data_IF_000699095116
#
_entry.id   IF_000699095116
#
_cell.length_a   1.000
_cell.length_b   1.000
_cell.length_c   1.000
_cell.angle_alpha   90.00
_cell.angle_beta   90.00
_cell.angle_gamma   90.00
#
_symmetry.space_group_name_H-M   'P 1'
#
loop_
_entity.id
_entity.type
_entity.pdbx_description
1 polymer ?
#
# COMPACT_ATOMS: atom_id res chain seq x y z
N UNK A 1 8.04 -7.45 -17.60
CA UNK A 1 8.78 -6.17 -16.55
C UNK A 1 9.82 -5.60 -17.05
N UNK A 2 11.07 -6.45 -17.15
CA UNK A 2 12.15 -6.34 -16.93
C UNK A 2 12.66 -6.53 -18.31
N UNK A 3 12.13 -6.61 -19.41
CA UNK A 3 12.65 -5.97 -20.76
C UNK A 3 12.44 -4.53 -21.01
N UNK A 4 11.65 -4.18 -20.32
CA UNK A 4 11.39 -2.79 -20.66
C UNK A 4 11.34 -1.47 -19.67
N UNK A 5 11.64 -2.25 -18.16
CA UNK A 5 12.01 -0.94 -17.67
C UNK A 5 13.55 -1.43 -16.43
N UNK A 6 14.10 -0.92 -16.13
CA UNK A 6 15.18 -0.71 -14.91
C UNK A 6 13.56 -0.88 -13.91
N UNK A 7 14.18 -2.37 -12.60
CA UNK A 7 13.24 -1.96 -11.70
C UNK A 7 13.65 -1.85 -10.45
N UNK A 8 13.28 -0.98 -9.53
CA UNK A 8 14.06 -0.61 -8.01
C UNK A 8 13.17 -1.16 -7.19
N UNK A 9 12.81 -2.22 -6.05
CA UNK A 9 11.85 -2.63 -5.23
C UNK A 9 12.37 -2.30 -3.62
N UNK A 10 12.26 -1.50 -3.12
CA UNK A 10 13.04 -1.01 -2.07
C UNK A 10 12.30 -1.47 -0.59
N UNK A 11 12.60 -2.37 0.21
CA UNK A 11 11.87 -2.36 1.24
C UNK A 11 11.39 -1.13 2.38
N UNK A 12 10.28 -0.97 2.89
CA UNK A 12 9.89 0.13 3.93
C UNK A 12 11.38 0.15 5.13
N UNK A 13 11.19 1.21 5.65
CA UNK A 13 12.00 1.60 6.75
C UNK A 13 11.62 0.70 8.04
N UNK A 14 12.50 -0.29 8.66
CA UNK A 14 12.03 -0.51 9.53
C UNK A 14 11.88 -2.33 9.36
N UNK A 15 11.44 -2.68 7.67
CA UNK A 15 10.80 -4.19 7.21
C UNK A 15 12.35 -4.62 6.59
N UNK A 16 12.04 -5.95 7.18
CA UNK A 16 12.70 -7.25 6.99
C UNK A 16 14.50 -6.54 7.07
N UNK A 17 14.66 -6.53 5.64
CA UNK A 17 16.59 -6.01 5.57
C UNK A 17 17.00 -4.32 6.14
N UNK A 18 15.57 -3.75 6.03
CA UNK A 18 16.12 -2.35 5.77
C UNK A 18 16.16 -1.56 7.31
N UNK A 19 17.04 -0.50 7.44
CA UNK A 19 17.34 -0.32 8.94
C UNK A 19 16.19 0.75 9.58
N UNK A 20 16.38 0.07 11.00
CA UNK A 20 14.47 0.32 11.56
C UNK A 20 15.16 1.80 12.20
N UNK A 21 14.30 2.83 11.70
CA UNK A 21 14.47 4.15 12.04
C UNK A 21 14.81 4.57 13.60
N UNK A 22 15.16 5.41 13.84
CA UNK A 22 16.04 5.80 15.34
C UNK A 22 14.62 6.94 15.88
N UNK A 23 13.91 7.60 15.06
CA UNK A 23 13.33 8.27 15.65
C UNK A 23 11.95 8.18 15.06
N UNK A 24 10.90 8.98 15.63
CA UNK A 24 9.62 9.30 15.37
C UNK A 24 9.52 9.83 13.78
N UNK A 25 8.01 9.78 13.21
CA UNK A 25 7.95 11.05 12.50
C UNK A 25 8.21 9.99 10.48
N UNK A 26 8.40 8.80 10.68
CA UNK A 26 8.13 8.01 8.92
C UNK A 26 7.35 7.36 9.11
N UNK A 27 6.75 8.59 8.54
CA UNK A 27 5.35 8.51 7.65
C UNK A 27 5.26 8.10 6.16
N UNK A 28 4.66 8.36 5.60
CA UNK A 28 4.38 8.58 3.67
C UNK A 28 5.49 9.76 2.86
N UNK A 29 5.26 10.74 4.18
CA UNK A 29 6.77 11.74 3.07
C UNK A 29 7.79 11.27 3.57
N UNK A 30 8.40 10.62 4.76
CA UNK A 30 9.50 10.70 4.66
C UNK A 30 10.04 9.42 4.16
N UNK A 31 9.41 8.47 4.14
CA UNK A 31 9.59 7.57 3.01
C UNK A 31 9.77 8.16 1.61
N UNK A 32 8.77 8.80 1.05
CA UNK A 32 8.95 8.80 -0.17
C UNK A 32 10.00 9.96 -0.72
N UNK A 33 10.40 10.98 0.28
CA UNK A 33 11.69 11.86 0.02
C UNK A 33 12.81 10.65 0.29
N UNK A 34 12.69 9.41 0.82
CA UNK A 34 13.70 8.35 0.73
C UNK A 34 13.70 7.61 -0.91
N UNK A 35 12.97 7.55 -1.38
CA UNK A 35 12.58 6.86 -2.42
C UNK A 35 12.77 7.82 -3.55
N UNK A 36 12.80 8.81 -3.46
CA UNK A 36 13.35 10.10 -4.20
C UNK A 36 14.65 10.25 -4.25
N UNK A 37 15.17 9.99 -3.34
CA UNK A 37 17.18 10.41 -3.21
C UNK A 37 17.31 9.24 -3.93
N UNK A 38 17.11 8.03 -3.20
CA UNK A 38 17.48 6.74 -3.86
C UNK A 38 17.47 7.05 -5.10
N UNK A 39 16.28 7.12 -6.35
CA UNK A 39 16.28 7.13 -7.78
C UNK A 39 17.49 8.11 -8.09
N UNK A 40 17.70 9.31 -7.47
CA UNK A 40 18.15 10.49 -7.54
C UNK A 40 20.24 9.46 -7.88
N UNK A 41 20.32 8.97 -6.98
CA UNK A 41 21.56 8.49 -6.07
C UNK A 41 21.97 7.66 -7.05
N UNK A 42 21.04 6.49 -8.08
CA UNK A 42 20.98 5.84 -9.01
C UNK A 42 21.10 6.25 -10.19
N UNK A 43 20.79 7.53 -10.75
CA UNK A 43 20.96 8.25 -11.60
C UNK A 43 19.52 8.63 -12.20
N UNK A 44 18.38 8.43 -11.84
CA UNK A 44 17.24 8.10 -12.50
C UNK A 44 16.48 9.64 -12.01
N UNK A 45 16.52 10.59 -13.23
CA UNK A 45 15.96 12.06 -12.88
C UNK A 45 14.50 11.72 -13.20
N UNK A 46 13.77 11.02 -14.07
CA UNK A 46 12.46 11.18 -13.98
C UNK A 46 12.49 9.24 -13.78
N UNK A 47 10.83 8.75 -13.40
CA UNK A 47 10.59 7.29 -13.29
C UNK A 47 9.34 7.17 -13.10
N UNK A 48 8.84 6.12 -13.34
CA UNK A 48 7.39 5.49 -13.16
C UNK A 48 7.37 5.05 -11.34
N UNK A 49 6.37 5.18 -10.49
CA UNK A 49 6.17 4.44 -9.44
C UNK A 49 4.91 3.85 -9.19
N UNK A 50 4.85 2.31 -8.67
CA UNK A 50 3.84 2.01 -8.29
C UNK A 50 3.95 1.35 -6.99
N UNK A 51 2.88 1.21 -6.07
CA UNK A 51 2.53 0.94 -5.00
C UNK A 51 0.98 0.21 -4.56
N UNK A 52 1.13 -0.54 -3.20
CA UNK A 52 -0.65 -1.14 -2.70
C UNK A 52 0.04 -1.06 -1.50
N UNK A 53 -1.08 -0.99 -0.92
CA UNK A 53 -1.09 -0.70 0.84
C UNK A 53 -0.14 0.44 1.27
N UNK A 54 0.50 0.21 2.25
CA UNK A 54 1.57 1.52 2.83
C UNK A 54 2.27 2.10 1.22
N UNK A 55 2.55 1.02 0.64
CA UNK A 55 3.39 1.57 -0.95
C UNK A 55 2.55 2.62 -1.53
N UNK A 56 1.41 2.20 -1.64
CA UNK A 56 -0.02 3.13 -1.86
C UNK A 56 0.25 4.67 -1.49
N UNK A 57 0.78 4.83 0.11
CA UNK A 57 0.64 5.98 0.51
C UNK A 57 1.90 6.74 0.06
N UNK A 58 3.13 6.10 0.11
CA UNK A 58 4.15 6.81 -0.25
C UNK A 58 4.29 7.16 -1.47
N UNK A 59 3.55 6.12 -2.37
CA UNK A 59 3.50 6.30 -4.27
C UNK A 59 3.12 8.00 -4.18
N UNK A 60 1.43 7.73 -3.56
CA UNK A 60 1.04 9.11 -3.99
C UNK A 60 1.51 10.20 -3.07
N UNK A 61 2.18 10.25 -2.17
CA UNK A 61 2.95 11.51 -1.45
C UNK A 61 4.18 11.93 -2.42
N UNK A 62 4.96 10.87 -3.18
CA UNK A 62 6.03 10.90 -4.09
C UNK A 62 5.80 11.38 -5.06
N UNK A 63 4.57 11.59 -6.10
CA UNK A 63 3.52 12.02 -7.15
C UNK A 63 3.18 13.50 -6.76
N UNK A 64 2.78 13.36 -5.38
CA UNK A 64 2.56 15.29 -4.84
C UNK A 64 4.03 15.82 -4.25
N UNK A 65 4.82 15.62 -4.36
CA UNK A 65 6.04 15.99 -3.80
C UNK A 65 6.98 16.27 -5.26
N UNK A 66 6.72 15.19 -5.56
CA UNK A 66 7.79 15.21 -6.93
C UNK A 66 7.29 15.24 -8.30
N UNK A 67 6.67 16.06 -8.83
CA UNK A 67 5.33 15.79 -9.87
C UNK A 67 6.47 15.86 -11.50
N UNK A 68 7.68 16.28 -11.00
CA UNK A 68 8.74 16.50 -12.38
C UNK A 68 9.37 15.42 -12.63
N UNK A 69 9.79 14.93 -11.65
CA UNK A 69 10.47 13.30 -11.52
C UNK A 69 9.64 12.09 -11.73
N UNK A 70 8.55 12.23 -11.28
CA UNK A 70 7.27 11.14 -11.09
C UNK A 70 6.73 11.56 -12.68
N UNK A 71 6.43 10.73 -13.62
CA UNK A 71 6.68 10.55 -14.37
C UNK A 71 4.64 10.17 -14.73
N UNK A 72 4.45 9.39 -14.02
CA UNK A 72 2.83 8.35 -13.70
C UNK A 72 2.90 7.54 -12.09
N UNK A 73 1.90 7.06 -11.82
CA UNK A 73 2.19 6.65 -10.92
C UNK A 73 0.44 5.50 -10.79
N UNK A 74 1.23 4.31 -10.48
CA UNK A 74 -0.16 3.12 -10.60
C UNK A 74 -0.17 2.19 -9.21
N UNK A 75 -1.67 2.50 -9.27
CA UNK A 75 -2.03 1.92 -7.64
C UNK A 75 -3.29 0.88 -7.92
N UNK A 76 -2.99 -0.14 -6.26
CA UNK A 76 -3.95 -1.11 -6.46
C UNK A 76 -4.93 -1.05 -5.45
N UNK A 77 -4.60 -0.01 -4.46
CA UNK A 77 -5.52 0.43 -3.27
C UNK A 77 -5.22 2.27 -2.68
N UNK A 78 -6.09 2.32 -2.25
CA UNK A 78 -6.30 3.18 -1.98
C UNK A 78 -6.08 3.41 -0.21
N UNK A 79 -5.12 4.58 0.55
CA UNK A 79 -5.28 4.11 1.84
C UNK A 79 -6.25 5.67 2.52
N UNK A 80 -6.65 4.70 3.37
CA UNK A 80 -7.69 5.39 4.11
C UNK A 80 -7.18 6.78 5.16
N UNK A 81 -6.02 6.69 4.94
CA UNK A 81 -5.80 7.92 5.74
C UNK A 81 -5.58 9.23 4.60
N UNK A 82 -5.33 9.15 3.26
CA UNK A 82 -5.39 10.00 2.27
C UNK A 82 -6.42 9.72 1.38
N UNK A 83 -7.50 9.15 1.58
CA UNK A 83 -8.59 9.10 1.31
C UNK A 83 -9.53 10.85 1.40
N UNK A 84 -10.37 10.60 -0.01
CA UNK A 84 -10.96 12.62 0.08
C UNK A 84 -12.17 12.32 0.90
N UNK A 85 -11.96 13.97 1.71
CA UNK A 85 -12.94 14.42 2.53
C UNK A 85 -14.47 14.87 1.98
N UNK A 86 -14.70 14.25 1.66
CA UNK A 86 -16.44 14.55 0.42
C UNK A 86 -17.03 14.87 1.44
N UNK A 87 -18.35 15.91 1.68
CA UNK A 87 -19.52 16.33 2.24
C UNK A 87 -20.38 15.66 1.96
N UNK A 88 -21.17 14.74 2.68
CA UNK A 88 -22.37 13.99 2.45
C UNK A 88 -23.63 13.92 1.39
N UNK A 89 -23.76 15.62 0.87
CA UNK A 89 -24.48 15.69 0.26
C UNK A 89 -23.76 15.84 -1.26
N UNK A 90 -22.44 15.39 -1.42
CA UNK A 90 -22.32 15.87 -2.41
C UNK A 90 -21.41 13.84 -3.00
N UNK A 91 -21.79 13.20 -2.14
CA UNK A 91 -21.65 11.75 -2.30
C UNK A 91 -22.76 10.99 -3.25
N UNK A 92 -22.58 10.29 -4.14
CA UNK A 92 -23.16 9.64 -5.24
C UNK A 92 -23.66 7.81 -4.22
N UNK A 93 -24.54 7.17 -4.33
CA UNK A 93 -25.22 6.41 -3.99
C UNK A 93 -24.26 5.19 -4.10
N UNK A 94 -23.49 5.02 -5.00
CA UNK A 94 -22.53 4.05 -5.24
C UNK A 94 -21.04 4.50 -4.23
N UNK A 95 -20.60 5.82 -3.81
CA UNK A 95 -20.01 5.83 -3.06
C UNK A 95 -20.42 6.18 -1.82
N UNK A 96 -21.55 6.44 -1.54
CA UNK A 96 -22.30 6.09 0.00
C UNK A 96 -22.69 4.78 0.10
N UNK A 97 -22.47 3.61 -1.13
CA UNK A 97 -22.54 1.94 -0.46
C UNK A 97 -21.17 1.47 -0.45
N UNK A 98 -20.18 2.20 -1.06
CA UNK A 98 -18.75 2.08 -0.77
C UNK A 98 -18.24 2.19 1.07
N UNK A 99 -18.55 3.25 1.01
CA UNK A 99 -18.05 4.03 2.34
C UNK A 99 -19.04 3.11 3.47
N UNK A 100 -19.92 2.51 3.34
CA UNK A 100 -20.53 2.23 4.56
C UNK A 100 -20.32 0.65 4.30
N UNK A 101 -19.52 -0.21 3.52
CA UNK A 101 -19.28 -1.15 3.26
C UNK A 101 -17.82 -1.25 4.37
N UNK A 102 -17.04 -0.02 3.69
CA UNK A 102 -15.78 -0.11 4.90
C UNK A 102 -15.71 0.08 6.21
N UNK A 103 -16.95 0.88 6.67
CA UNK A 103 -17.53 1.32 7.96
C UNK A 103 -17.97 -0.12 8.38
N UNK A 104 -18.65 -1.41 8.02
CA UNK A 104 -18.47 -2.80 8.61
C UNK A 104 -17.33 -3.36 8.56
N UNK A 105 -16.59 -3.28 7.95
CA UNK A 105 -14.88 -3.76 7.62
C UNK A 105 -14.39 -3.39 8.34
N UNK A 106 -14.40 -2.11 9.03
CA UNK A 106 -13.44 -1.57 9.95
C UNK A 106 -14.12 -2.10 11.35
N UNK A 107 -15.26 -2.57 11.67
CA UNK A 107 -15.55 -2.82 13.09
C UNK A 107 -15.38 -4.21 13.00
N UNK A 108 -14.59 -5.09 12.25
CA UNK A 108 -15.07 -6.29 12.16
C UNK A 108 -13.09 -6.01 12.17
N UNK A 109 -12.80 -5.56 11.41
CA UNK A 109 -10.98 -6.36 10.86
C UNK A 109 -10.10 -5.24 11.48
N UNK A 110 -10.45 -4.20 11.68
CA UNK A 110 -9.64 -3.16 12.29
C UNK A 110 -8.79 -3.13 13.20
N UNK A 111 -8.95 -4.52 14.35
CA UNK A 111 -8.00 -4.83 15.38
C UNK A 111 -7.00 -4.54 15.62
N UNK A 112 -6.15 -5.36 14.62
CA UNK A 112 -5.01 -5.21 14.53
C UNK A 112 -4.44 -3.45 13.94
N UNK A 113 -4.72 -3.04 13.16
CA UNK A 113 -4.33 -1.55 12.68
C UNK A 113 -4.99 -0.96 14.34
N UNK A 114 -5.98 -0.73 14.98
CA UNK A 114 -5.97 0.22 16.35
C UNK A 114 -4.70 -0.53 17.17
N UNK A 115 -4.82 -1.84 17.84
CA UNK A 115 -3.47 -1.35 17.99
C UNK A 115 -2.36 -1.65 17.52
N UNK A 116 -1.80 -1.69 16.53
CA UNK A 116 -0.57 -1.04 15.76
C UNK A 116 -0.32 0.51 15.92
N UNK A 117 -1.42 1.12 15.54
CA UNK A 117 -1.55 2.96 15.72
C UNK A 117 -1.59 3.36 17.00
N UNK A 118 -1.02 2.83 18.01
CA UNK A 118 -1.86 2.77 19.45
C UNK A 118 -0.77 2.51 20.24
N UNK A 119 -0.58 1.26 20.78
CA UNK A 119 0.62 0.83 21.20
C UNK A 119 1.15 -0.39 20.48
N UNK A 120 1.85 -0.30 19.50
CA UNK A 120 2.45 -1.06 18.64
C UNK A 120 3.32 -2.29 19.61
N UNK A 121 4.19 -1.66 20.74
CA UNK A 121 5.17 -2.54 21.31
C UNK A 121 4.29 -3.25 22.41
N UNK A 122 3.38 -3.14 22.21
CA UNK A 122 2.10 -3.97 23.32
C UNK A 122 2.29 -5.55 22.85
N UNK A 123 1.61 -5.56 21.65
CA UNK A 123 1.96 -7.13 21.23
C UNK A 123 3.08 -7.11 20.30
N UNK A 124 4.30 -6.28 19.84
CA UNK A 124 5.46 -7.08 19.48
C UNK A 124 6.07 -7.54 20.13
N UNK A 125 6.51 -7.07 21.50
CA UNK A 125 7.17 -8.55 22.27
C UNK A 125 6.42 -9.81 22.48
N UNK A 126 5.16 -9.95 22.74
CA UNK A 126 4.71 -11.30 22.29
C UNK A 126 5.03 -11.86 20.92
N UNK A 127 5.11 -11.05 19.94
CA UNK A 127 5.37 -11.37 18.42
C UNK A 127 6.87 -11.87 18.34
N UNK A 128 7.76 -11.18 18.65
CA UNK A 128 9.31 -11.21 18.65
C UNK A 128 9.39 -12.37 19.58
N UNK A 129 8.94 -12.87 20.94
CA UNK A 129 9.10 -14.30 21.55
C UNK A 129 8.93 -15.22 21.01
N UNK A 130 7.01 -15.21 20.46
CA UNK A 130 6.98 -16.46 19.53
C UNK A 130 6.65 -16.94 18.08
N UNK A 131 6.92 -17.59 17.72
CA UNK A 131 7.39 -17.69 15.96
C UNK A 131 5.78 -18.30 15.72
N UNK A 132 5.22 -18.89 16.97
CA UNK A 132 3.48 -19.16 16.19
C UNK A 132 2.17 -18.01 16.56
N UNK A 133 2.68 -17.11 17.29
CA UNK A 133 2.19 -16.03 17.46
C UNK A 133 2.19 -15.21 16.44
N UNK A 134 3.85 -15.04 16.02
CA UNK A 134 3.70 -14.16 14.44
C UNK A 134 3.44 -14.61 13.29
N UNK A 135 3.51 -16.01 13.14
CA UNK A 135 2.68 -16.86 12.27
C UNK A 135 1.19 -16.97 12.04
N UNK A 136 0.71 -17.12 13.17
CA UNK A 136 -0.70 -16.57 13.16
C UNK A 136 -1.21 -15.44 12.60
N UNK A 137 -0.36 -14.12 13.75
CA UNK A 137 -0.39 -12.70 13.36
C UNK A 137 -0.84 -12.46 12.24
N UNK A 138 0.09 -12.53 11.10
CA UNK A 138 0.62 -12.17 9.65
C UNK A 138 -0.23 -13.03 8.62
N UNK A 139 -0.39 -14.62 9.24
CA UNK A 139 -1.02 -15.57 8.44
C UNK A 139 -2.37 -15.02 8.67
N UNK A 140 -3.12 -14.92 9.14
CA UNK A 140 -4.86 -14.86 9.15
C UNK A 140 -4.59 -13.74 8.58
N UNK A 141 -4.13 -12.39 8.01
CA UNK A 141 -4.43 -11.63 7.01
C UNK A 141 -4.01 -11.80 5.65
N UNK A 142 -2.65 -12.59 5.24
CA UNK A 142 -2.75 -13.88 4.72
C UNK A 142 -4.18 -14.62 3.95
N UNK A 143 -4.75 -15.36 4.35
CA UNK A 143 -5.57 -16.15 4.67
C UNK A 143 -7.15 -15.12 3.95
N UNK A 144 -7.35 -14.21 5.07
CA UNK A 144 -8.01 -13.61 5.09
C UNK A 144 -8.75 -12.32 3.83
N UNK A 145 -7.15 -12.30 3.45
CA UNK A 145 -7.59 -10.72 2.46
C UNK A 145 -6.87 -11.43 0.91
N UNK A 146 -6.36 -12.49 0.84
CA UNK A 146 -6.19 -13.17 -0.57
C UNK A 146 -7.73 -13.45 -1.10
N UNK A 147 -7.35 -13.51 -2.50
CA UNK A 147 -8.45 -14.64 -3.24
C UNK A 147 -7.59 -15.62 -3.56
N UNK A 148 -6.35 -15.98 -3.60
CA UNK A 148 -5.42 -17.00 -3.98
C UNK A 148 -4.85 -17.42 -2.57
N UNK A 149 -5.30 -18.42 -2.22
CA UNK A 149 -4.68 -18.89 -0.80
C UNK A 149 -2.94 -19.12 -1.44
N UNK A 150 -2.02 -18.14 -0.67
CA UNK A 150 -0.88 -18.28 -0.49
C UNK A 150 -0.16 -20.03 -0.23
N UNK A 151 0.91 -20.41 -0.91
CA UNK A 151 1.79 -21.89 -0.73
C UNK A 151 2.32 -21.65 0.64
N UNK A 152 2.13 -22.52 1.35
CA UNK A 152 3.11 -22.91 2.54
C UNK A 152 4.54 -22.14 2.67
N UNK A 153 5.08 -22.72 1.73
CA UNK A 153 6.76 -22.39 1.63
C UNK A 153 6.34 -20.60 1.66
N UNK A 154 5.18 -19.77 1.09
CA UNK A 154 5.65 -18.29 1.04
C UNK A 154 5.31 -17.87 2.00
N UNK A 155 3.93 -18.30 2.66
CA UNK A 155 3.86 -17.99 3.70
C UNK A 155 5.48 -18.71 5.05
N UNK A 156 6.16 -19.68 4.83
CA UNK A 156 7.30 -19.77 5.82
C UNK A 156 8.37 -18.98 5.81
N UNK A 157 8.20 -18.58 4.11
CA UNK A 157 9.23 -17.72 3.85
C UNK A 157 9.26 -16.29 4.58
N UNK A 158 8.15 -15.78 4.20
CA UNK A 158 7.27 -14.39 4.83
C UNK A 158 7.42 -14.45 6.52
N UNK A 159 7.27 -15.44 7.15
CA UNK A 159 7.27 -15.69 8.82
C UNK A 159 8.73 -15.33 9.51
N UNK A 160 9.77 -16.13 8.37
CA UNK A 160 10.62 -16.71 8.22
C UNK A 160 11.89 -15.40 8.29
N UNK A 161 11.50 -14.38 7.76
CA UNK A 161 11.89 -12.93 7.00
C UNK A 161 11.30 -12.22 8.64
N UNK A 162 10.12 -11.83 8.74
CA UNK A 162 9.87 -11.16 9.75
C UNK A 162 10.71 -11.97 11.03
N UNK A 163 11.14 -13.17 11.66
CA UNK A 163 11.50 -13.67 12.51
C UNK A 163 12.92 -13.33 12.98
N UNK A 164 13.54 -14.03 11.32
CA UNK A 164 14.94 -13.75 11.75
C UNK A 164 14.94 -12.41 11.80
N UNK A 165 14.88 -11.63 11.13
CA UNK A 165 15.52 -9.94 10.92
C UNK A 165 14.28 -9.02 12.87
N UNK A 166 13.73 -9.77 13.08
CA UNK A 166 13.09 -9.33 14.06
C UNK A 166 12.15 -8.14 14.10
N UNK A 167 11.34 -8.19 12.93
CA UNK A 167 11.22 -6.52 11.95
C UNK A 167 10.25 -6.58 12.60
N UNK A 168 9.01 -7.85 12.64
CA UNK A 168 7.35 -7.48 13.50
C UNK A 168 7.24 -6.27 14.23
N UNK A 169 8.06 -5.51 15.04
CA UNK A 169 7.42 -4.52 16.15
C UNK A 169 7.87 -3.38 15.21
N UNK A 170 8.79 -3.33 14.68
CA UNK A 170 9.74 -1.85 13.41
C UNK A 170 8.62 -1.70 12.79
N UNK A 171 7.97 -2.87 12.09
CA UNK A 171 6.80 -2.66 10.65
C UNK A 171 5.69 -2.16 11.46
N UNK A 172 5.08 -2.66 12.46
CA UNK A 172 4.14 -2.07 13.29
C UNK A 172 4.08 -0.17 12.97
N UNK A 173 5.25 0.16 13.36
CA UNK A 173 5.49 1.75 13.52
C UNK A 173 4.82 2.58 12.27
N UNK A 174 4.57 1.72 11.07
CA UNK A 174 4.26 2.78 9.79
C UNK A 174 2.60 3.68 10.19
N UNK A 175 1.79 2.00 10.82
CA UNK A 175 0.84 2.67 11.68
C UNK A 175 0.84 3.83 12.60
N UNK A 176 1.53 3.81 13.82
CA UNK A 176 1.48 4.64 14.43
C UNK A 176 1.84 6.55 14.01
N UNK A 177 3.32 6.61 13.18
CA UNK A 177 3.11 7.32 12.85
C UNK A 177 3.05 7.64 11.46
N UNK A 178 2.11 7.41 10.76
CA UNK A 178 1.34 7.96 9.95
C UNK A 178 -0.12 8.16 10.75
N UNK A 179 -0.60 7.86 11.58
CA UNK A 179 -1.37 8.12 12.50
C UNK A 179 -1.14 9.73 13.28
N UNK A 180 0.15 9.54 13.95
CA UNK A 180 0.29 10.57 14.35
C UNK A 180 0.77 11.98 13.55
N UNK A 181 1.44 11.62 13.39
CA UNK A 181 2.38 12.35 12.00
C UNK A 181 1.65 12.55 10.53
N UNK A 182 0.17 12.62 10.17
CA UNK A 182 -0.56 12.67 9.21
C UNK A 182 -0.03 13.92 8.47
N UNK A 183 -0.31 13.30 6.95
CA UNK A 183 -0.46 13.89 5.58
C UNK A 183 -1.15 14.48 5.01
N UNK A 184 -1.87 14.95 4.80
CA UNK A 184 -2.87 16.07 4.37
C UNK A 184 -3.41 15.76 2.64
N UNK A 185 -4.33 14.83 2.49
CA UNK A 185 -4.54 14.26 1.29
C UNK A 185 -4.44 15.31 0.32
N UNK A 186 -3.73 16.03 -1.06
CA UNK A 186 -4.27 16.85 -2.35
C UNK A 186 -3.95 16.61 -3.41
N UNK A 187 -5.00 16.69 -4.24
CA UNK A 187 -5.07 16.25 -5.68
C UNK A 187 -4.01 16.26 -6.41
N UNK A 188 -4.00 14.98 -7.01
CA UNK A 188 -2.95 14.49 -7.68
C UNK A 188 -2.87 14.56 -8.98
N UNK A 189 -2.23 15.51 -10.01
CA UNK A 189 -2.16 15.95 -11.26
C UNK A 189 -1.26 15.11 -12.10
N UNK A 190 -0.36 14.50 -11.48
CA UNK A 190 0.61 13.19 -11.99
C UNK A 190 -0.41 11.87 -12.76
N UNK A 191 -0.27 11.52 -14.00
CA UNK A 191 -0.67 10.91 -14.98
C UNK A 191 -1.15 9.22 -13.54
N UNK A 192 -2.57 8.67 -13.06
CA UNK A 192 -2.66 7.98 -12.55
C UNK A 192 -3.24 6.87 -12.84
N UNK A 193 -2.75 5.54 -12.57
CA UNK A 193 -3.27 3.94 -13.36
C UNK A 193 -4.07 3.93 -12.08
N UNK A 194 -4.99 3.08 -11.65
CA UNK A 194 -5.32 2.04 -10.95
C UNK A 194 -6.27 0.79 -11.25
N UNK A 195 -5.46 -0.34 -10.73
CA UNK A 195 -5.56 -1.69 -11.27
C UNK A 195 -6.77 -1.86 -9.56
N UNK A 196 -7.93 -2.80 -9.98
CA UNK A 196 -9.21 -3.01 -9.09
C UNK A 196 -9.34 -4.35 -9.49
N UNK A 197 -8.90 -5.52 -7.75
CA UNK A 197 -9.31 -6.56 -7.80
C UNK A 197 -10.20 -7.04 -7.78
N UNK A 198 -11.45 -7.84 -8.56
CA UNK A 198 -12.95 -8.19 -7.92
C UNK A 198 -12.60 -8.85 -6.04
N UNK A 199 -11.77 -9.23 -6.03
CA UNK A 199 -11.74 -10.35 -4.86
C UNK A 199 -11.47 -9.06 -3.35
N UNK A 200 -11.09 -8.06 -3.37
CA UNK A 200 -10.65 -7.42 -2.48
C UNK A 200 -11.58 -7.78 -1.54
N UNK A 201 -11.24 -8.16 -0.39
CA UNK A 201 -11.59 -8.29 1.01
C UNK A 201 -11.73 -7.14 1.88
N UNK A 202 -10.79 -6.22 2.12
CA UNK A 202 -10.49 -4.90 3.26
C UNK A 202 -11.84 -3.63 2.10
N UNK A 203 -11.31 -2.80 2.39
CA UNK A 203 -11.75 -1.91 3.16
C UNK A 203 -11.87 -0.91 0.97
N UNK A 204 -11.14 -1.76 0.08
CA UNK A 204 -11.15 -1.43 -1.03
C UNK A 204 -12.46 -1.82 -1.87
N UNK A 205 -13.15 -3.25 -1.61
CA UNK A 205 -13.91 -3.33 -1.99
C UNK A 205 -14.11 -3.37 -3.74
N UNK A 206 -15.75 -2.34 -4.10
CA UNK A 206 -16.05 -2.15 -4.90
C UNK A 206 -15.99 -0.64 -5.27
N UNK A 207 -14.50 -0.18 -5.10
CA UNK A 207 -14.41 0.79 -4.98
C UNK A 207 -14.64 2.38 -6.36
N UNK A 208 -15.46 2.98 -6.40
CA UNK A 208 -16.23 3.84 -7.48
C UNK A 208 -14.88 4.87 -7.76
N UNK A 209 -14.98 4.83 -8.85
CA UNK A 209 -13.62 5.59 -9.82
C UNK A 209 -14.15 7.12 -9.59
N UNK A 210 -15.15 7.49 -9.33
CA UNK A 210 -15.59 8.77 -9.54
C UNK A 210 -15.00 9.45 -7.75
N UNK A 211 -15.13 8.19 -6.96
CA UNK A 211 -14.58 8.73 -5.66
C UNK A 211 -12.92 8.95 -5.50
N UNK A 212 -12.18 8.37 -6.38
CA UNK A 212 -10.97 8.20 -6.73
C UNK A 212 -10.56 9.48 -7.51
N UNK A 213 -11.43 10.21 -8.75
CA UNK A 213 -11.14 10.89 -9.67
C UNK A 213 -11.02 12.32 -8.49
N UNK A 214 -11.41 12.40 -7.39
CA UNK A 214 -11.92 13.88 -6.65
C UNK A 214 -10.22 13.81 -5.91
N UNK A 215 -9.38 13.05 -5.99
CA UNK A 215 -8.03 12.65 -5.46
C UNK A 215 -6.82 12.72 -6.35
N UNK A 216 -6.94 12.04 -7.86
CA UNK A 216 -6.15 11.77 -8.77
C UNK A 216 -6.74 11.96 -9.92
N UNK A 217 -5.70 12.15 -10.80
CA UNK A 217 -5.88 12.13 -12.49
C UNK A 217 -5.62 11.29 -12.90
N UNK A 218 -6.88 10.08 -12.79
CA UNK A 218 -6.98 8.98 -13.28
C UNK A 218 -7.32 8.91 -15.01
N UNK A 219 -6.08 8.12 -15.28
CA UNK A 219 -6.04 7.94 -16.78
C UNK A 219 -5.92 6.44 -17.29
N UNK A 220 -6.10 5.45 -16.34
CA UNK A 220 -6.17 4.16 -16.65
C UNK A 220 -7.03 3.82 -15.43
N UNK A 221 -8.11 2.68 -16.04
CA UNK A 221 -8.81 2.04 -14.99
C UNK A 221 -8.89 0.91 -15.54
N UNK A 222 -8.18 -0.16 -14.89
CA UNK A 222 -8.40 -1.81 -15.38
C UNK A 222 -9.13 -2.44 -13.85
N UNK A 223 -10.16 -2.82 -14.07
CA UNK A 223 -10.56 -4.20 -13.43
C UNK A 223 -10.53 -5.24 -13.96
N UNK A 224 -9.54 -6.31 -12.62
CA UNK A 224 -9.36 -7.30 -13.05
C UNK A 224 -10.40 -8.82 -12.17
N UNK A 225 -10.68 -9.77 -12.73
CA UNK A 225 -11.46 -10.25 -12.40
C UNK A 225 -11.07 -11.72 -11.14
N UNK A 226 -9.78 -11.60 -11.20
CA UNK A 226 -9.17 -12.45 -10.02
C UNK A 226 -8.50 -11.68 -9.15
N UNK A 227 -7.98 -12.17 -8.09
CA UNK A 227 -7.14 -11.22 -7.09
C UNK A 227 -7.66 -10.83 -5.77
N UNK A 228 -7.07 -10.54 -4.75
CA UNK A 228 -7.46 -10.08 -3.76
C UNK A 228 -6.39 -8.83 -3.07
N UNK A 229 -6.18 -8.64 -1.61
CA UNK A 229 -5.57 -7.92 -1.49
C UNK A 229 -3.58 -7.40 -1.69
N UNK A 230 -3.47 -8.73 -1.74
CA UNK A 230 -2.20 -9.45 -2.36
C UNK A 230 -1.64 -9.31 -3.94
N UNK A 231 -2.75 -8.61 -4.49
CA UNK A 231 -2.45 -8.86 -6.20
C UNK A 231 -0.85 -8.41 -6.56
N UNK A 232 -0.25 -7.68 -6.46
CA UNK A 232 1.00 -8.19 -7.09
C UNK A 232 1.61 -9.82 -6.46
N UNK A 233 1.27 -10.29 -5.60
CA UNK A 233 1.37 -11.87 -5.44
C UNK A 233 1.00 -12.80 -5.84
N UNK A 234 -0.86 -12.73 -5.68
CA UNK A 234 -1.39 -13.25 -6.35
C UNK A 234 -1.66 -13.31 -8.04
N UNK A 235 -1.37 -11.81 -8.59
CA UNK A 235 -1.48 -12.01 -9.55
C UNK A 235 -0.76 -11.57 -10.68
N UNK A 236 0.84 -11.72 -10.07
CA UNK A 236 2.12 -10.73 -10.80
C UNK A 236 2.54 -10.72 -12.34
N UNK A 237 1.75 -11.75 -13.00
CA UNK A 237 1.50 -11.49 -14.82
C UNK A 237 0.12 -9.94 -14.70
N UNK A 238 -0.53 -10.28 -14.50
CA UNK A 238 -1.53 -9.43 -14.83
C UNK A 238 -1.62 -8.13 -14.18
N UNK A 239 -0.99 -7.71 -13.16
CA UNK A 239 0.09 -6.59 -12.79
C UNK A 239 1.18 -6.17 -13.31
N UNK A 240 2.00 -7.16 -13.33
CA UNK A 240 3.36 -6.59 -14.26
C UNK A 240 2.83 -5.83 -15.62
N UNK A 241 1.30 -7.04 -16.32
CA UNK A 241 0.85 -6.09 -17.82
C UNK A 241 0.78 -5.47 -18.07
N UNK A 242 -0.13 -4.70 -16.60
CA UNK A 242 -1.30 -3.41 -16.56
C UNK A 242 -0.09 -2.35 -16.53
N UNK A 243 0.91 -2.85 -15.37
CA UNK A 243 2.18 -1.77 -15.04
C UNK A 243 3.00 -1.12 -16.65
N UNK A 244 2.99 -2.19 -17.49
CA UNK A 244 3.73 -2.33 -18.57
C UNK A 244 2.96 -1.56 -19.64
N UNK A 245 2.01 -1.24 -20.06
CA UNK A 245 1.13 -0.86 -20.55
C UNK A 245 0.46 0.64 -20.42
N UNK A 246 0.58 0.99 -19.03
CA UNK A 246 0.51 2.53 -18.63
C UNK A 246 1.90 3.03 -18.65
N UNK A 247 2.76 2.64 -18.29
CA UNK A 247 4.14 3.10 -18.33
C UNK A 247 4.62 3.88 -19.52
N UNK A 248 4.61 2.48 -20.23
CA UNK A 248 5.04 2.73 -21.94
C UNK A 248 4.00 3.86 -22.59
N UNK A 249 3.24 4.28 -21.69
CA UNK A 249 1.84 5.20 -23.11
C UNK A 249 2.29 6.42 -22.67
N UNK A 250 3.42 6.46 -21.25
CA UNK A 250 3.72 7.72 -20.91
C UNK A 250 5.33 8.41 -21.38
N UNK A 251 6.11 7.60 -21.73
CA UNK A 251 7.38 7.80 -22.40
C UNK A 251 7.55 7.79 -23.40
#
# INVERSE_FOLDING_TARGET
MLEHFDVVVPSLPGYGFSPRPPKVGINYRYVSERWHRLMSELGYSRYGASGYNFGAGVTTILALDHPKSVIGIHLTTLESDLAPVVDDTELSDAERSYLSVNRGWDMTERGYSAIQSTKPQTVGYGLNDSPAGLAAYVGEKWRSWSDVTPTDDFLCATFTLYWTTQSITSSMRDYWDNRWHPVAPSYVSTPTAFGVFAHQTVSEGELPRSYLERLYNIQRWTVFPRGGHFAPAEEPAAVAADLTAFFRGLG
#
